data_IF_262085213795
#
_entry.id   IF_262085213795
#
_cell.length_a   1.000
_cell.length_b   1.000
_cell.length_c   1.000
_cell.angle_alpha   90.00
_cell.angle_beta   90.00
_cell.angle_gamma   90.00
#
_symmetry.space_group_name_H-M   'P 1'
#
loop_
_entity.id
_entity.type
_entity.pdbx_description
1 polymer ?
#
# COMPACT_ATOMS: atom_id res chain seq x y z
N UNK A 1 -29.28 6.09 -24.57
CA UNK A 1 -28.61 4.95 -24.60
C UNK A 1 -28.28 4.65 -26.20
N UNK A 2 -27.14 4.62 -26.92
CA UNK A 2 -26.87 4.41 -28.38
C UNK A 2 -26.43 3.48 -28.38
N UNK A 3 -26.91 2.95 -29.57
CA UNK A 3 -26.70 1.68 -30.30
C UNK A 3 -26.21 1.59 -31.68
N UNK A 4 -25.16 0.80 -32.32
CA UNK A 4 -24.14 1.14 -33.38
C UNK A 4 -22.65 0.36 -32.88
N UNK A 5 -22.07 -0.20 -33.64
CA UNK A 5 -20.14 -0.39 -33.75
C UNK A 5 -19.83 0.83 -32.96
N UNK A 6 -19.89 2.10 -33.51
CA UNK A 6 -19.15 3.38 -32.49
C UNK A 6 -19.19 3.45 -30.84
N UNK A 7 -19.67 2.73 -30.98
CA UNK A 7 -20.78 2.53 -29.10
C UNK A 7 -20.63 1.38 -28.23
N UNK A 8 -20.78 0.27 -29.05
CA UNK A 8 -20.66 -0.77 -28.66
C UNK A 8 -19.25 -1.87 -28.55
N UNK A 9 -18.49 -1.98 -27.34
CA UNK A 9 -17.45 -3.04 -27.99
C UNK A 9 -17.28 -4.47 -28.10
N UNK A 10 -16.41 -4.24 -29.15
CA UNK A 10 -16.20 -6.18 -29.32
C UNK A 10 -16.12 -7.05 -28.38
N UNK A 11 -16.98 -8.09 -28.25
CA UNK A 11 -17.11 -8.98 -27.34
C UNK A 11 -15.78 -10.47 -27.42
N UNK A 12 -15.04 -10.26 -26.44
CA UNK A 12 -14.30 -11.21 -27.00
C UNK A 12 -14.61 -12.86 -26.71
N UNK A 13 -14.54 -13.37 -27.46
CA UNK A 13 -14.90 -14.98 -27.35
C UNK A 13 -14.37 -15.84 -26.78
N UNK A 14 -14.67 -16.91 -25.88
CA UNK A 14 -14.65 -17.56 -25.31
C UNK A 14 -12.87 -18.26 -25.44
N UNK A 15 -12.08 -18.75 -24.77
CA UNK A 15 -11.15 -19.75 -24.80
C UNK A 15 -11.56 -21.00 -25.16
N UNK A 16 -11.46 -21.56 -26.09
CA UNK A 16 -11.03 -23.25 -26.11
C UNK A 16 -10.72 -23.58 -25.02
N UNK A 17 -11.09 -24.90 -24.88
CA UNK A 17 -11.11 -26.09 -23.63
C UNK A 17 -9.65 -26.40 -23.05
N UNK A 18 -8.61 -26.04 -23.97
CA UNK A 18 -7.00 -26.09 -23.93
C UNK A 18 -6.02 -25.16 -23.85
N UNK A 19 -6.73 -24.26 -24.32
CA UNK A 19 -6.37 -22.99 -24.72
C UNK A 19 -5.86 -22.33 -23.20
N UNK A 20 -5.11 -21.64 -22.61
CA UNK A 20 -4.58 -21.12 -21.45
C UNK A 20 -4.31 -19.44 -22.15
N UNK A 21 -4.85 -19.14 -21.53
CA UNK A 21 -4.89 -17.40 -21.11
C UNK A 21 -2.92 -16.55 -21.09
N UNK A 22 -2.61 -15.88 -22.82
CA UNK A 22 -1.22 -15.71 -22.44
C UNK A 22 -0.55 -15.04 -21.54
N UNK A 23 -2.08 -13.95 -21.03
CA UNK A 23 -1.68 -12.89 -19.70
C UNK A 23 -1.41 -13.43 -18.37
N UNK A 24 -1.79 -15.11 -18.31
CA UNK A 24 -1.86 -15.47 -17.05
C UNK A 24 -0.08 -15.85 -16.83
N UNK A 25 1.36 -15.96 -18.00
CA UNK A 25 2.55 -15.91 -18.13
C UNK A 25 3.12 -14.44 -18.04
N UNK A 26 2.32 -13.43 -18.51
CA UNK A 26 2.96 -12.31 -18.42
C UNK A 26 2.93 -11.90 -16.67
N UNK A 27 3.45 -10.78 -16.25
CA UNK A 27 3.91 -9.84 -15.29
C UNK A 27 3.12 -8.99 -15.31
N UNK A 28 1.87 -9.32 -14.87
CA UNK A 28 1.10 -7.64 -15.03
C UNK A 28 0.83 -7.17 -13.62
N UNK A 29 1.23 -7.34 -12.40
CA UNK A 29 0.90 -7.31 -11.05
C UNK A 29 2.04 -7.40 -10.36
N UNK A 30 2.21 -6.86 -9.24
CA UNK A 30 3.09 -6.96 -8.17
C UNK A 30 3.00 -6.94 -6.70
N UNK A 31 3.21 -8.48 -6.12
CA UNK A 31 2.30 -8.49 -4.98
C UNK A 31 3.58 -7.27 -3.91
N UNK A 32 2.07 -6.78 -3.03
CA UNK A 32 2.83 -5.79 -2.05
C UNK A 32 2.64 -6.04 -0.80
N UNK A 33 2.09 -7.11 -0.32
CA UNK A 33 1.26 -7.88 0.73
C UNK A 33 0.66 -9.03 0.68
N UNK A 34 1.02 -10.12 1.18
CA UNK A 34 0.46 -11.19 1.70
C UNK A 34 0.07 -11.54 3.30
N UNK A 35 -0.96 -12.06 3.36
CA UNK A 35 -1.49 -11.84 4.68
C UNK A 35 -1.27 -13.50 4.72
N UNK A 36 -1.42 -13.75 6.62
CA UNK A 36 -0.93 -14.98 6.96
C UNK A 36 0.29 -15.09 7.80
N UNK A 37 1.66 -14.37 7.17
CA UNK A 37 3.11 -14.92 7.67
C UNK A 37 3.27 -14.60 9.13
N UNK A 38 2.34 -13.81 9.71
CA UNK A 38 2.69 -12.76 10.87
C UNK A 38 1.15 -12.46 11.61
N UNK A 39 1.31 -12.53 13.10
CA UNK A 39 -0.37 -12.47 13.72
C UNK A 39 -0.62 -10.88 13.59
N UNK A 40 -2.05 -10.27 13.61
CA UNK A 40 -2.47 -9.12 13.75
C UNK A 40 -2.09 -8.37 14.85
N UNK A 41 -1.61 -9.02 16.07
CA UNK A 41 -0.62 -8.38 17.11
C UNK A 41 0.13 -7.89 17.05
N UNK A 42 1.47 -8.91 15.91
CA UNK A 42 2.56 -8.41 15.91
C UNK A 42 2.55 -7.53 14.74
N UNK A 43 1.28 -7.60 13.35
CA UNK A 43 1.13 -6.19 13.15
C UNK A 43 1.95 -5.14 13.47
N UNK A 44 0.59 -4.61 14.65
CA UNK A 44 -0.30 -3.67 15.68
C UNK A 44 0.76 -3.03 16.33
N UNK A 45 2.00 -4.49 16.50
CA UNK A 45 3.35 -3.86 17.49
C UNK A 45 4.07 -3.25 16.57
N UNK A 46 4.25 -3.98 15.23
CA UNK A 46 5.46 -3.18 14.64
C UNK A 46 5.13 -1.95 13.79
N UNK A 47 3.80 -1.75 13.64
CA UNK A 47 3.13 -0.19 12.67
C UNK A 47 3.39 0.42 14.42
N UNK A 48 3.64 0.19 15.90
CA UNK A 48 3.56 0.85 16.37
C UNK A 48 4.74 1.20 16.75
N UNK A 49 5.88 0.70 16.13
CA UNK A 49 7.49 0.39 16.25
C UNK A 49 7.47 1.56 15.52
N UNK A 50 7.02 1.63 14.40
CA UNK A 50 7.81 2.58 13.13
C UNK A 50 6.72 3.71 13.22
N UNK A 51 5.91 4.25 14.13
CA UNK A 51 5.38 4.92 14.28
C UNK A 51 6.17 5.90 15.54
N UNK A 52 6.65 5.36 16.52
CA UNK A 52 7.47 5.56 17.61
C UNK A 52 8.74 5.87 17.08
N UNK A 53 9.55 5.36 16.00
CA UNK A 53 11.08 5.67 15.44
C UNK A 53 10.89 7.38 13.82
N UNK A 54 9.12 7.25 13.68
CA UNK A 54 8.77 8.35 13.21
C UNK A 54 8.92 9.40 13.50
N UNK A 55 8.43 9.55 14.94
CA UNK A 55 8.34 10.52 15.81
C UNK A 55 9.67 10.92 15.96
N UNK A 56 10.25 10.27 16.49
CA UNK A 56 12.06 10.32 17.04
C UNK A 56 12.51 10.47 15.81
N UNK A 57 12.77 10.20 14.21
CA UNK A 57 13.01 10.87 13.30
C UNK A 57 13.37 12.04 13.38
N UNK A 58 11.78 12.79 13.50
CA UNK A 58 11.42 14.04 13.54
C UNK A 58 11.72 14.93 14.56
N UNK A 59 12.33 14.69 15.76
CA UNK A 59 12.90 15.30 17.01
C UNK A 59 14.12 15.52 16.53
N UNK A 60 14.96 15.03 15.93
CA UNK A 60 16.63 15.01 15.46
C UNK A 60 16.37 15.82 14.18
N UNK A 61 15.87 15.63 13.33
CA UNK A 61 15.66 17.08 12.06
C UNK A 61 15.36 18.55 12.63
N UNK A 62 16.74 19.18 12.75
CA UNK A 62 16.56 20.61 13.29
C UNK A 62 15.53 21.18 12.38
N UNK A 63 15.29 20.86 11.08
CA UNK A 63 14.18 21.46 10.12
C UNK A 63 13.05 21.01 10.43
N UNK A 64 12.63 20.51 11.06
CA UNK A 64 11.15 19.66 11.17
C UNK A 64 11.17 20.44 13.15
N UNK A 65 11.80 20.27 13.97
CA UNK A 65 11.74 20.92 15.48
C UNK A 65 11.06 22.45 15.28
N UNK A 66 11.57 23.17 14.35
CA UNK A 66 10.87 24.60 13.54
C UNK A 66 9.58 24.27 13.20
N UNK A 67 8.84 23.26 12.40
CA UNK A 67 7.58 23.52 11.90
C UNK A 67 6.86 22.64 12.73
N UNK A 68 7.04 21.41 13.71
CA UNK A 68 6.29 21.03 14.88
C UNK A 68 7.15 20.82 15.61
N UNK A 69 7.01 22.34 16.53
CA UNK A 69 7.66 22.22 17.95
C UNK A 69 7.26 21.43 19.23
N UNK A 70 6.06 21.54 18.87
CA UNK A 70 5.09 20.19 20.13
C UNK A 70 5.46 18.68 20.16
N UNK A 71 5.59 17.46 20.83
CA UNK A 71 5.75 16.78 20.91
C UNK A 71 4.39 15.27 19.95
N UNK A 72 3.53 16.29 20.19
CA UNK A 72 1.86 16.20 19.97
C UNK A 72 2.26 16.51 18.46
N UNK A 73 2.38 17.24 17.69
CA UNK A 73 2.51 17.51 16.08
C UNK A 73 3.17 16.38 15.54
N UNK A 74 4.93 16.04 16.24
CA UNK A 74 5.46 15.29 15.83
C UNK A 74 5.11 13.48 15.62
N UNK A 75 3.83 13.00 16.79
CA UNK A 75 3.15 12.24 16.65
C UNK A 75 2.15 12.15 16.23
N UNK A 76 0.99 12.95 15.57
CA UNK A 76 0.34 13.33 14.67
C UNK A 76 1.05 12.75 13.41
N UNK A 77 1.68 13.84 12.88
CA UNK A 77 2.35 13.29 11.38
C UNK A 77 2.81 11.88 11.49
N UNK A 78 3.39 11.23 12.59
CA UNK A 78 4.20 9.90 12.28
C UNK A 78 2.58 8.69 12.47
N UNK A 79 2.03 9.38 12.73
CA UNK A 79 0.67 8.59 13.09
C UNK A 79 -0.61 8.87 11.38
N UNK A 80 0.22 9.53 10.28
CA UNK A 80 -0.11 9.28 9.19
C UNK A 80 -0.79 8.05 8.51
N UNK A 81 -1.31 8.11 7.33
CA UNK A 81 -1.60 6.68 6.74
C UNK A 81 -0.13 6.42 5.46
N UNK A 82 0.44 7.40 5.48
CA UNK A 82 1.65 7.22 4.52
C UNK A 82 2.46 6.44 5.27
N UNK A 83 2.88 6.73 7.20
CA UNK A 83 4.05 5.78 8.02
C UNK A 83 3.16 4.37 7.95
N UNK A 84 1.94 3.99 7.75
CA UNK A 84 1.38 3.04 8.02
C UNK A 84 1.33 2.31 6.90
N UNK A 85 1.10 2.23 5.72
CA UNK A 85 1.43 2.07 4.43
C UNK A 85 2.89 1.57 4.55
N UNK A 86 3.79 2.51 5.14
CA UNK A 86 5.18 1.75 5.00
C UNK A 86 6.01 1.04 5.63
N UNK A 87 4.80 0.87 6.53
CA UNK A 87 5.12 0.12 8.00
C UNK A 87 5.03 -1.48 6.94
N UNK A 88 3.56 -1.80 6.37
CA UNK A 88 3.33 -2.14 5.66
C UNK A 88 4.07 -3.02 4.54
N UNK A 89 4.58 -1.97 3.82
CA UNK A 89 5.31 -2.28 2.59
C UNK A 89 6.96 -2.93 3.70
N UNK A 90 7.46 -2.43 4.66
CA UNK A 90 8.48 -3.26 5.33
C UNK A 90 8.38 -4.52 5.56
N UNK A 91 7.07 -5.13 6.33
CA UNK A 91 6.66 -6.51 6.72
C UNK A 91 6.70 -7.15 5.49
N UNK A 92 6.35 -6.66 4.13
CA UNK A 92 6.47 -7.76 3.02
C UNK A 92 7.06 -8.70 2.61
#
# INVERSE_FOLDING_TARGET
>A
MRIGSDHQSEIQSFLKDSATDPRLNAQLEELVWKAGSITDEEIDMFCLLVRAVGTLGRAYDPSSTTRQPILLGAAAAARRDITKQHAHDLLH
#
